data_IF_460140558992
#
_entry.id   IF_460140558992
#
_cell.length_a   1.000
_cell.length_b   1.000
_cell.length_c   1.000
_cell.angle_alpha   90.00
_cell.angle_beta   90.00
_cell.angle_gamma   90.00
#
_symmetry.space_group_name_H-M   'P 1'
#
loop_
_entity.id
_entity.type
_entity.pdbx_description
1 polymer ?
#
# COMPACT_ATOMS: atom_id res chain seq x y z
N UNK A 1 -8.35 -4.85 17.00
CA UNK A 1 -9.00 -4.11 16.86
C UNK A 1 -8.36 -3.19 15.99
N UNK A 2 -7.47 -3.35 14.98
CA UNK A 2 -6.63 -2.56 14.32
C UNK A 2 -6.84 -3.41 12.81
N UNK A 3 -6.82 -4.49 12.44
CA UNK A 3 -7.89 -5.06 10.96
C UNK A 3 -9.41 -4.41 10.80
N UNK A 4 -10.12 -4.03 11.78
CA UNK A 4 -11.51 -3.11 11.92
C UNK A 4 -11.78 -2.37 11.45
N UNK A 5 -10.51 -1.63 11.30
CA UNK A 5 -10.53 0.32 10.66
C UNK A 5 -10.49 0.00 9.29
N UNK A 6 -9.26 -0.70 9.09
CA UNK A 6 -8.71 -1.22 7.41
C UNK A 6 -10.06 -1.75 6.91
N UNK A 7 -10.70 -2.77 7.38
CA UNK A 7 -11.59 -3.48 7.25
C UNK A 7 -12.69 -2.47 7.19
N UNK A 8 -13.27 -1.61 7.64
CA UNK A 8 -14.23 -0.71 7.91
C UNK A 8 -13.65 0.52 6.61
N UNK A 9 -12.66 0.99 6.45
CA UNK A 9 -12.04 1.87 5.02
C UNK A 9 -12.15 0.77 3.87
N UNK A 10 -12.13 0.06 3.53
CA UNK A 10 -12.62 -1.19 2.81
C UNK A 10 -13.53 -1.40 2.25
N UNK A 11 -14.54 -1.50 3.03
CA UNK A 11 -16.22 -1.95 3.10
C UNK A 11 -16.83 -0.51 2.82
N UNK A 12 -16.33 0.71 3.39
CA UNK A 12 -16.40 2.25 2.54
C UNK A 12 -15.81 2.54 0.81
N UNK A 13 -14.95 2.24 0.76
CA UNK A 13 -14.56 1.70 -0.76
C UNK A 13 -15.65 1.32 -1.93
N UNK A 14 -15.83 0.12 -1.61
CA UNK A 14 -17.16 -0.70 -2.19
C UNK A 14 -18.65 -0.54 -2.71
N UNK A 15 -18.70 0.55 -0.99
CA UNK A 15 -20.08 1.46 -1.20
C UNK A 15 -20.24 3.04 -2.17
N UNK A 16 -19.08 3.39 -2.30
CA UNK A 16 -18.78 4.51 -2.58
C UNK A 16 -19.37 4.76 -4.12
N UNK A 17 -19.48 3.67 -5.16
CA UNK A 17 -19.51 3.71 -6.47
C UNK A 17 -18.80 4.57 -7.05
N UNK A 18 -19.13 4.96 -8.41
CA UNK A 18 -18.15 5.61 -9.59
C UNK A 18 -17.99 7.09 -9.14
N UNK A 19 -19.00 7.80 -8.95
CA UNK A 19 -18.96 9.14 -8.62
C UNK A 19 -18.66 9.30 -7.21
N UNK A 20 -17.99 8.94 -6.51
CA UNK A 20 -16.43 9.14 -5.23
C UNK A 20 -15.30 9.66 -6.08
N UNK A 21 -15.03 10.52 -5.57
CA UNK A 21 -13.55 11.22 -5.62
C UNK A 21 -12.54 10.75 -4.68
N UNK A 22 -12.04 9.67 -4.97
CA UNK A 22 -10.64 8.92 -3.95
C UNK A 22 -9.71 9.87 -3.43
N UNK A 23 -9.50 9.89 -2.75
CA UNK A 23 -8.03 10.68 -2.19
C UNK A 23 -6.92 9.78 -1.71
N UNK A 24 -5.73 10.28 -1.78
CA UNK A 24 -4.66 9.02 -1.22
C UNK A 24 -5.23 9.22 0.02
N UNK A 25 -5.61 9.40 1.12
CA UNK A 25 -6.27 9.09 2.43
C UNK A 25 -7.05 8.22 2.38
N UNK A 26 -7.99 7.74 1.32
CA UNK A 26 -9.03 6.93 1.28
C UNK A 26 -8.13 5.76 0.66
N UNK A 27 -7.05 6.01 -0.54
CA UNK A 27 -6.86 4.67 -1.26
C UNK A 27 -5.47 3.96 -0.26
N UNK A 28 -4.75 4.51 0.47
CA UNK A 28 -3.46 4.36 1.29
C UNK A 28 -4.13 2.54 2.18
N UNK A 29 -5.04 3.18 2.86
CA UNK A 29 -5.42 1.79 3.95
C UNK A 29 -6.05 0.76 2.55
N UNK A 30 -6.75 0.86 1.57
CA UNK A 30 -7.17 -0.01 0.79
C UNK A 30 -5.94 -0.63 0.25
N UNK A 31 -4.49 -0.06 -0.43
CA UNK A 31 -3.62 -0.22 -0.53
C UNK A 31 -2.77 -1.47 0.29
N UNK A 32 -2.90 -0.96 1.40
CA UNK A 32 -2.23 -1.96 2.66
C UNK A 32 -3.10 -3.01 2.55
N UNK A 33 -4.39 -3.05 2.62
CA UNK A 33 -4.90 -4.06 2.88
C UNK A 33 -4.81 -5.23 1.31
N UNK A 34 -4.44 -4.89 0.21
CA UNK A 34 -4.33 -5.28 -0.94
C UNK A 34 -2.70 -6.21 -0.40
N UNK A 35 -2.18 -5.17 0.25
CA UNK A 35 -0.80 -5.95 0.04
C UNK A 35 -0.48 -7.05 1.16
N UNK A 36 -1.09 -6.54 2.02
CA UNK A 36 -1.20 -7.48 3.30
C UNK A 36 -1.90 -9.01 2.98
N UNK A 37 -2.42 -9.12 2.06
CA UNK A 37 -3.74 -10.23 1.39
C UNK A 37 -2.59 -10.52 0.34
N UNK A 38 -1.91 -10.19 -0.48
CA UNK A 38 -1.40 -10.91 -1.30
C UNK A 38 -0.18 -11.76 -0.86
N UNK A 39 -0.10 -11.47 0.13
CA UNK A 39 1.22 -12.51 1.12
C UNK A 39 2.31 -12.54 0.03
N UNK A 40 2.93 -11.58 -0.57
CA UNK A 40 4.19 -11.29 -1.42
C UNK A 40 5.21 -11.45 -0.48
N UNK A 41 6.06 -13.06 -0.68
CA UNK A 41 6.78 -13.44 -0.08
C UNK A 41 8.22 -12.95 -0.03
N UNK A 42 8.80 -12.38 0.98
CA UNK A 42 10.32 -11.81 1.05
C UNK A 42 9.64 -10.29 0.44
N UNK A 43 8.81 -9.99 1.03
CA UNK A 43 8.10 -8.66 -0.27
C UNK A 43 9.48 -7.43 0.20
N UNK A 44 9.94 -7.41 1.77
CA UNK A 44 11.01 -6.40 1.77
C UNK A 44 12.58 -6.44 0.68
N UNK A 45 13.04 -7.57 0.51
CA UNK A 45 13.76 -7.98 -0.39
C UNK A 45 13.26 -7.84 -2.54
N UNK A 46 12.18 -7.89 -2.23
CA UNK A 46 11.66 -7.70 -3.64
C UNK A 46 11.53 -6.04 -3.69
N UNK A 47 10.92 -5.32 -3.09
CA UNK A 47 11.30 -3.82 -3.11
C UNK A 47 12.48 -3.52 -3.09
N UNK A 48 13.29 -3.89 -2.48
CA UNK A 48 15.07 -3.65 -2.44
C UNK A 48 15.31 -4.24 -4.23
N UNK A 49 15.48 -5.32 -4.45
CA UNK A 49 15.58 -5.77 -5.99
C UNK A 49 15.28 -4.30 -7.01
N UNK A 50 13.87 -4.31 -7.02
CA UNK A 50 13.47 -3.08 -7.86
C UNK A 50 14.22 -1.58 -7.54
N UNK A 51 14.63 -1.49 -6.10
CA UNK A 51 15.61 -0.45 -6.08
C UNK A 51 16.95 -0.16 -6.77
N UNK A 52 17.16 -1.82 -6.66
CA UNK A 52 18.61 -1.97 -7.13
C UNK A 52 18.69 -2.11 -8.77
N UNK A 53 17.74 -2.70 -9.45
CA UNK A 53 17.99 -3.43 -10.72
C UNK A 53 17.33 -2.41 -11.61
N UNK A 54 15.96 -1.49 -10.99
CA UNK A 54 15.23 -0.80 -11.82
C UNK A 54 14.93 1.14 -11.96
N UNK A 55 16.09 1.49 -11.78
CA UNK A 55 16.17 2.85 -11.29
C UNK A 55 15.17 3.42 -12.56
N UNK A 56 14.60 2.93 -13.55
CA UNK A 56 13.77 4.19 -14.16
C UNK A 56 12.07 4.05 -13.69
N UNK A 57 12.21 3.11 -12.77
CA UNK A 57 10.82 2.78 -11.64
C UNK A 57 10.63 4.47 -10.97
N UNK A 58 12.19 4.70 -10.12
CA UNK A 58 12.11 5.73 -9.06
C UNK A 58 12.41 7.18 -10.24
N UNK A 59 11.96 7.49 -11.16
CA UNK A 59 12.48 8.73 -11.79
C UNK A 59 11.03 9.48 -11.52
N UNK A 60 10.18 9.79 -12.74
CA UNK A 60 8.67 10.17 -12.37
C UNK A 60 7.81 9.81 -12.56
N UNK A 61 6.52 10.58 -12.76
CA UNK A 61 5.06 10.51 -12.31
C UNK A 61 4.15 9.01 -12.38
N UNK A 62 3.60 8.17 -12.73
CA UNK A 62 2.73 7.45 -12.09
C UNK A 62 3.46 6.26 -11.31
N UNK A 63 4.60 5.60 -11.82
CA UNK A 63 5.36 4.05 -11.61
C UNK A 63 5.78 4.85 -10.30
N UNK A 64 7.03 5.99 -10.41
CA UNK A 64 7.72 6.81 -9.10
C UNK A 64 6.38 6.64 -7.97
N UNK A 65 5.49 7.15 -8.75
CA UNK A 65 4.14 7.53 -7.33
C UNK A 65 4.10 6.13 -6.42
N UNK A 66 3.48 5.39 -7.39
CA UNK A 66 3.25 4.03 -7.19
C UNK A 66 4.01 3.24 -6.57
N UNK A 67 5.14 3.22 -6.29
CA UNK A 67 6.32 2.48 -5.74
C UNK A 67 6.69 2.75 -4.45
N UNK A 68 6.58 4.29 -4.62
CA UNK A 68 6.56 4.67 -3.08
C UNK A 68 5.62 5.01 -2.47
N UNK A 69 4.12 4.69 -2.50
CA UNK A 69 3.32 4.06 -2.03
C UNK A 69 3.46 2.96 -1.70
N UNK A 70 3.67 2.19 -2.21
CA UNK A 70 4.34 0.49 -1.97
C UNK A 70 5.11 0.36 -0.62
N UNK A 71 6.13 1.00 -0.99
CA UNK A 71 7.38 1.31 0.07
C UNK A 71 6.77 1.89 1.67
N UNK A 72 5.98 3.11 1.09
CA UNK A 72 5.23 3.89 2.77
C UNK A 72 4.47 2.52 3.15
N UNK A 73 3.77 1.86 2.85
CA UNK A 73 2.60 0.57 2.99
C UNK A 73 3.59 -0.45 3.45
N UNK A 74 4.56 -0.60 2.82
CA UNK A 74 5.41 -1.80 3.54
C UNK A 74 6.13 -1.40 5.56
N UNK A 75 6.43 -0.23 5.17
CA UNK A 75 6.96 0.27 6.39
C UNK A 75 5.73 0.75 7.30
N UNK A 76 4.82 1.00 7.28
CA UNK A 76 3.72 1.14 7.87
C UNK A 76 3.15 -0.54 8.24
N UNK A 77 3.10 -1.29 7.65
CA UNK A 77 2.88 -2.87 8.24
C UNK A 77 3.80 -3.26 8.81
N UNK A 78 5.34 -2.95 8.47
CA UNK A 78 6.15 -3.52 9.51
C UNK A 78 6.01 -2.83 10.65
N UNK A 79 5.68 -1.45 11.06
CA UNK A 79 5.64 -0.93 12.11
C UNK A 79 4.56 -1.45 12.64
N UNK A 80 3.65 -1.36 12.20
CA UNK A 80 1.95 -1.82 12.90
C UNK A 80 2.60 -3.55 13.56
N UNK A 81 3.36 -4.16 12.62
CA UNK A 81 3.77 -5.51 13.34
C UNK A 81 4.86 -5.79 14.75
N UNK A 82 5.74 -4.80 14.26
CA UNK A 82 6.78 -4.30 15.67
C UNK A 82 6.17 -3.43 16.65
N UNK A 83 4.80 -3.33 16.75
CA UNK A 83 4.21 -2.46 18.09
C UNK A 83 3.85 -3.64 18.87
N UNK A 84 4.29 -3.88 20.55
CA UNK A 84 3.24 -4.77 20.86
C UNK A 84 2.27 -5.10 21.39
#
# INVERSE_FOLDING_TARGET
MRDIEMFRCVTRFASAGENHIWSTDDLLPAFMYVTVRAQIRHLGAEIRLIDDFAPQVNQDGQLAMMFTTLRASYLQICKERSTP
#
